data_IF_093619598258
#
_entry.id   IF_093619598258
#
_cell.length_a   1.000
_cell.length_b   1.000
_cell.length_c   1.000
_cell.angle_alpha   90.00
_cell.angle_beta   90.00
_cell.angle_gamma   90.00
#
_symmetry.space_group_name_H-M   'P 1'
#
loop_
_entity.id
_entity.type
_entity.pdbx_description
1 polymer ?
#
# COMPACT_ATOMS: atom_id res chain seq x y z
N UNK A 1 34.68 -38.75 -24.56
CA UNK A 1 35.17 -37.28 -24.27
C UNK A 1 34.10 -36.61 -24.39
N UNK A 2 33.64 -36.37 -25.35
CA UNK A 2 32.47 -35.40 -25.46
C UNK A 2 31.32 -34.89 -24.12
N UNK A 3 31.19 -36.67 -23.91
CA UNK A 3 29.42 -36.26 -22.52
C UNK A 3 30.73 -35.34 -21.57
N UNK A 4 31.75 -35.61 -21.40
CA UNK A 4 32.49 -34.80 -20.50
C UNK A 4 32.30 -33.29 -20.68
N UNK A 5 32.33 -32.71 -22.16
CA UNK A 5 31.76 -31.55 -22.64
C UNK A 5 30.52 -30.95 -22.12
N UNK A 6 29.70 -31.94 -22.48
CA UNK A 6 28.07 -31.39 -22.57
C UNK A 6 27.79 -31.12 -20.68
N UNK A 7 28.61 -31.74 -19.82
CA UNK A 7 27.97 -32.23 -18.44
C UNK A 7 28.83 -30.74 -17.52
N UNK A 8 30.09 -30.81 -18.13
CA UNK A 8 30.80 -29.97 -17.55
C UNK A 8 31.17 -28.37 -18.33
N UNK A 9 30.27 -28.17 -18.87
CA UNK A 9 30.33 -26.88 -19.95
C UNK A 9 30.67 -25.83 -19.37
N UNK A 10 29.57 -25.55 -17.87
CA UNK A 10 30.08 -24.51 -17.28
C UNK A 10 30.86 -24.61 -16.78
N UNK A 11 31.72 -25.62 -16.50
CA UNK A 11 32.46 -25.66 -14.68
C UNK A 11 34.09 -26.11 -15.88
N UNK A 12 33.83 -26.44 -17.02
CA UNK A 12 35.13 -26.64 -17.57
C UNK A 12 35.47 -25.44 -18.52
N UNK A 13 34.57 -24.82 -19.39
CA UNK A 13 34.84 -23.67 -20.12
C UNK A 13 35.76 -22.44 -19.37
N UNK A 14 36.45 -22.37 -20.16
CA UNK A 14 37.25 -20.89 -19.64
C UNK A 14 37.59 -19.99 -20.49
N UNK A 15 37.04 -19.15 -19.88
CA UNK A 15 36.57 -17.14 -20.75
C UNK A 15 38.08 -16.31 -20.44
N UNK A 16 38.49 -16.57 -21.38
CA UNK A 16 39.69 -15.44 -21.25
C UNK A 16 39.41 -14.07 -21.36
N UNK A 17 39.10 -13.16 -20.57
CA UNK A 17 39.34 -11.85 -20.67
C UNK A 17 40.69 -11.18 -19.94
N UNK A 18 40.76 -9.44 -20.49
CA UNK A 18 41.83 -8.69 -19.78
C UNK A 18 41.49 -8.51 -18.06
N UNK A 19 42.38 -7.87 -17.84
CA UNK A 19 42.36 -7.93 -16.11
C UNK A 19 41.59 -6.54 -16.11
N UNK A 20 41.72 -5.89 -16.96
CA UNK A 20 40.97 -4.69 -16.88
C UNK A 20 39.02 -4.78 -16.86
N UNK A 21 38.81 -5.68 -17.54
CA UNK A 21 38.15 -6.54 -17.89
C UNK A 21 37.33 -6.96 -16.66
N UNK A 22 37.86 -8.18 -16.23
CA UNK A 22 37.55 -8.73 -14.97
C UNK A 22 37.19 -7.39 -13.84
N UNK A 23 38.07 -6.51 -13.77
CA UNK A 23 38.21 -5.35 -12.55
C UNK A 23 36.71 -4.67 -12.97
N UNK A 24 36.18 -4.57 -14.23
CA UNK A 24 35.24 -3.73 -14.74
C UNK A 24 34.32 -4.64 -13.99
N UNK A 25 33.86 -5.96 -14.27
CA UNK A 25 32.78 -6.69 -14.22
C UNK A 25 32.42 -6.73 -12.64
N UNK A 26 34.05 -6.74 -12.42
CA UNK A 26 33.66 -6.95 -10.58
C UNK A 26 33.00 -5.80 -9.82
N UNK A 27 33.61 -4.48 -10.43
CA UNK A 27 32.99 -3.50 -9.85
C UNK A 27 31.36 -3.05 -10.24
N UNK A 28 31.46 -3.58 -11.41
CA UNK A 28 29.52 -3.70 -11.66
C UNK A 28 28.50 -4.60 -11.04
N UNK A 29 29.09 -5.36 -10.85
CA UNK A 29 28.91 -6.47 -9.69
C UNK A 29 28.61 -5.84 -8.47
N UNK A 30 29.53 -5.44 -8.15
CA UNK A 30 29.52 -4.81 -6.65
C UNK A 30 28.27 -3.75 -6.41
N UNK A 31 28.37 -2.75 -7.59
CA UNK A 31 27.28 -1.75 -7.92
C UNK A 31 26.05 -2.24 -7.64
N UNK A 32 25.64 -3.52 -8.49
CA UNK A 32 24.37 -3.71 -9.05
C UNK A 32 23.99 -4.46 -7.31
N UNK A 33 24.75 -5.19 -6.58
CA UNK A 33 24.53 -5.43 -5.28
C UNK A 33 24.18 -4.86 -4.60
N UNK A 34 24.98 -3.44 -4.60
CA UNK A 34 24.82 -2.10 -3.80
C UNK A 34 23.52 -1.79 -4.05
N UNK A 35 23.10 -1.53 -5.14
CA UNK A 35 21.45 -0.99 -5.78
C UNK A 35 20.31 -1.84 -5.34
N UNK A 36 20.56 -3.30 -5.37
CA UNK A 36 19.92 -3.92 -4.74
C UNK A 36 19.14 -3.80 -3.83
N UNK A 37 20.38 -3.97 -3.00
CA UNK A 37 20.18 -3.75 -1.51
C UNK A 37 19.74 -2.59 -1.08
N UNK A 38 19.88 -1.17 -1.77
CA UNK A 38 19.26 -0.48 -1.34
C UNK A 38 17.89 -0.14 -1.69
N UNK A 39 17.67 -1.02 -3.22
CA UNK A 39 16.28 -1.30 -3.71
C UNK A 39 15.44 -1.63 -2.09
N UNK A 40 15.42 -2.97 -2.08
CA UNK A 40 14.99 -3.75 -0.90
C UNK A 40 14.99 -3.05 0.35
N UNK A 41 15.65 -2.31 0.70
CA UNK A 41 15.18 -1.70 1.49
C UNK A 41 14.44 -0.22 1.49
N UNK A 42 14.37 0.47 0.54
CA UNK A 42 13.49 1.51 0.12
C UNK A 42 11.80 0.08 0.06
N UNK A 43 11.91 -0.63 -0.81
CA UNK A 43 10.91 -1.58 -1.02
C UNK A 43 10.18 -1.86 0.55
N UNK A 44 11.14 -2.34 1.48
CA UNK A 44 10.13 -2.82 2.56
C UNK A 44 9.82 -1.48 3.38
N UNK A 45 10.57 0.14 3.21
CA UNK A 45 10.22 0.84 3.77
C UNK A 45 8.74 1.28 3.33
N UNK A 46 8.81 1.65 1.80
CA UNK A 46 7.10 1.82 1.15
C UNK A 46 6.35 0.91 1.87
N UNK A 47 6.46 -0.50 1.76
CA UNK A 47 5.71 -1.40 2.24
C UNK A 47 5.23 -0.94 3.80
N UNK A 48 5.95 -0.94 4.73
CA UNK A 48 5.77 -0.44 6.12
C UNK A 48 4.67 0.74 6.12
N UNK A 49 5.24 1.97 5.11
CA UNK A 49 4.30 3.37 5.34
C UNK A 49 2.83 2.99 4.66
N UNK A 50 2.78 2.55 3.31
CA UNK A 50 1.71 1.45 2.49
C UNK A 50 0.66 1.34 3.63
N UNK A 51 1.31 0.03 4.57
CA UNK A 51 0.24 -0.63 5.97
C UNK A 51 0.23 0.48 6.85
N UNK A 52 0.98 1.61 7.25
CA UNK A 52 0.38 2.37 7.97
C UNK A 52 -0.77 3.12 7.34
N UNK A 53 -0.62 3.74 5.80
CA UNK A 53 -1.77 4.90 5.57
C UNK A 53 -2.94 3.70 5.18
N UNK A 54 -3.46 2.74 5.13
CA UNK A 54 -3.98 2.00 4.72
C UNK A 54 -4.62 1.60 5.90
N UNK A 55 -4.43 1.53 7.50
CA UNK A 55 -4.96 1.41 8.51
C UNK A 55 -5.50 2.78 9.18
N UNK A 56 -4.80 3.85 8.55
CA UNK A 56 -4.90 5.12 8.64
C UNK A 56 -6.26 5.73 7.95
N UNK A 57 -6.28 5.15 7.17
CA UNK A 57 -7.46 5.26 6.06
C UNK A 57 -8.77 4.87 6.72
N UNK A 58 -8.81 3.62 6.86
CA UNK A 58 -9.58 2.35 7.68
C UNK A 58 -10.15 3.16 9.02
N UNK A 59 -9.40 4.04 9.46
CA UNK A 59 -9.90 4.39 10.72
C UNK A 59 -10.33 5.72 10.65
N UNK A 60 -10.24 6.15 9.15
CA UNK A 60 -10.98 7.85 8.98
C UNK A 60 -12.32 6.93 8.15
N UNK A 61 -12.40 5.90 7.67
CA UNK A 61 -13.82 5.62 6.74
C UNK A 61 -14.70 5.46 8.30
N UNK A 62 -14.00 4.61 8.80
CA UNK A 62 -14.72 4.14 10.49
C UNK A 62 -15.26 5.32 10.99
N UNK A 63 -14.42 6.26 11.49
CA UNK A 63 -15.04 7.49 11.95
C UNK A 63 -16.05 8.59 11.11
N UNK A 64 -15.77 8.57 9.66
CA UNK A 64 -17.05 9.44 9.03
C UNK A 64 -17.73 8.41 9.07
N UNK A 65 -17.66 7.01 9.11
CA UNK A 65 -19.55 6.66 9.13
C UNK A 65 -19.96 6.70 10.02
N UNK A 66 -19.47 6.79 11.64
CA UNK A 66 -20.04 7.07 12.89
C UNK A 66 -20.48 9.03 12.66
N UNK A 67 -19.98 9.09 11.93
CA UNK A 67 -20.23 11.02 11.93
C UNK A 67 -22.00 10.31 10.89
N UNK A 68 -21.61 10.59 10.21
CA UNK A 68 -22.99 10.02 8.95
C UNK A 68 -23.77 9.28 9.83
N UNK A 69 -23.79 8.45 10.39
CA UNK A 69 -24.55 7.96 11.21
C UNK A 69 -25.35 8.85 12.56
N UNK A 70 -24.50 9.42 13.13
CA UNK A 70 -25.01 10.55 14.51
C UNK A 70 -25.85 11.38 13.72
N UNK A 71 -25.55 12.09 12.17
CA UNK A 71 -26.13 12.83 11.96
C UNK A 71 -27.24 12.73 11.02
N UNK A 72 -27.73 11.26 10.71
CA UNK A 72 -29.09 11.01 10.07
C UNK A 72 -29.93 10.86 11.52
N UNK A 73 -29.40 10.40 12.33
CA UNK A 73 -29.96 10.09 13.85
C UNK A 73 -30.65 11.67 14.19
N UNK A 74 -29.94 12.54 14.42
CA UNK A 74 -30.08 13.60 14.83
C UNK A 74 -30.93 14.24 13.62
N UNK A 75 -31.09 13.98 12.34
CA UNK A 75 -31.80 14.63 11.33
C UNK A 75 -33.11 14.20 11.66
N UNK A 76 -33.29 12.33 11.41
CA UNK A 76 -34.38 12.17 11.87
C UNK A 76 -35.07 12.15 13.37
N UNK A 77 -34.40 12.74 14.50
CA UNK A 77 -35.23 13.68 15.49
C UNK A 77 -35.74 14.95 15.55
N UNK A 78 -34.33 15.58 14.79
CA UNK A 78 -35.69 17.07 13.91
C UNK A 78 -36.69 16.83 13.63
N UNK A 79 -36.55 15.96 12.68
CA UNK A 79 -37.85 15.47 11.58
C UNK A 79 -38.90 15.29 12.25
N UNK A 80 -38.39 14.45 13.24
CA UNK A 80 -39.91 14.24 14.21
C UNK A 80 -40.54 15.00 15.23
N UNK A 81 -39.38 16.31 15.73
CA UNK A 81 -40.13 17.37 15.93
C UNK A 81 -40.88 18.26 15.53
N UNK A 82 -40.33 18.01 14.15
CA UNK A 82 -41.00 19.14 13.27
C UNK A 82 -42.21 18.96 13.17
N UNK A 83 -42.85 17.41 13.03
CA UNK A 83 -43.68 16.75 13.06
C UNK A 83 -45.03 17.11 14.07
N UNK A 84 -44.16 16.57 15.00
CA UNK A 84 -45.08 17.01 16.20
C UNK A 84 -45.16 18.41 16.48
N UNK A 85 -44.56 19.35 16.16
CA UNK A 85 -44.90 20.68 16.51
C UNK A 85 -45.73 21.14 15.27
N UNK A 86 -46.11 20.67 13.80
CA UNK A 86 -46.66 21.17 13.29
C UNK A 86 -47.94 20.66 13.50
N UNK A 87 -48.09 19.41 14.23
CA UNK A 87 -49.54 19.02 13.92
C UNK A 87 -49.77 19.17 15.46
N UNK A 88 -49.31 19.44 16.79
CA UNK A 88 -49.43 20.44 17.27
C UNK A 88 -50.30 21.91 17.22
N UNK A 89 -49.70 22.92 16.10
CA UNK A 89 -50.34 23.91 15.75
C UNK A 89 -51.39 24.22 15.30
N UNK A 90 -51.44 22.79 14.30
CA UNK A 90 -52.92 22.75 13.53
C UNK A 90 -53.79 21.96 14.30
N UNK A 91 -53.51 21.31 15.28
CA UNK A 91 -54.61 20.35 15.93
C UNK A 91 -55.05 21.88 16.65
N UNK A 92 -54.04 22.45 17.37
CA UNK A 92 -55.20 23.98 18.19
C UNK A 92 -56.02 24.66 17.08
N UNK A 93 -55.36 25.03 15.92
CA UNK A 93 -56.08 25.68 14.71
C UNK A 93 -57.31 24.97 14.43
N UNK A 94 -57.42 23.56 14.02
CA UNK A 94 -58.97 22.80 14.04
C UNK A 94 -59.97 23.03 14.96
N UNK A 95 -59.56 23.23 16.28
CA UNK A 95 -60.39 23.58 17.35
C UNK A 95 -61.27 25.09 16.96
#
# INVERSE_FOLDING_TARGET
MENRENQTNNTDEMVTISRAEYEQLRQEKAQMESTRVRLEAERIKLEAEHARLEAKLATLEQEQAQVITSLTLQNEWLLEQLKLSKKKLFGRSSE
#
